data_IF_000851901732
#
_entry.id   IF_000851901732
#
_cell.length_a   1.000
_cell.length_b   1.000
_cell.length_c   1.000
_cell.angle_alpha   90.00
_cell.angle_beta   90.00
_cell.angle_gamma   90.00
#
_symmetry.space_group_name_H-M   'P 1'
#
loop_
_entity.id
_entity.type
_entity.pdbx_description
1 polymer ?
#
# COMPACT_ATOMS: atom_id res chain seq x y z
N UNK A 1 13.78 13.45 -9.85
CA UNK A 1 12.56 12.58 -10.40
C UNK A 1 12.84 11.48 -9.12
N UNK A 2 11.53 11.52 -8.53
CA UNK A 2 11.79 10.56 -7.43
C UNK A 2 11.42 8.68 -7.77
N UNK A 3 11.13 8.55 -9.35
CA UNK A 3 10.68 7.05 -9.69
C UNK A 3 11.66 6.47 -10.24
N UNK A 4 12.23 5.50 -9.48
CA UNK A 4 13.23 3.99 -10.15
C UNK A 4 12.23 3.59 -10.68
N UNK A 5 12.45 3.20 -12.13
CA UNK A 5 12.01 2.22 -13.37
C UNK A 5 12.63 0.89 -12.90
N UNK A 6 13.04 0.40 -12.11
CA UNK A 6 13.78 -0.44 -11.81
C UNK A 6 12.73 -0.89 -10.29
N UNK A 7 12.12 0.05 -9.58
CA UNK A 7 12.26 -0.84 -8.45
C UNK A 7 10.07 -0.50 -8.27
N UNK A 8 9.55 -1.94 -8.70
CA UNK A 8 7.95 -1.95 -9.11
C UNK A 8 7.77 -2.92 -8.63
N UNK A 9 6.42 -3.47 -8.26
CA UNK A 9 5.93 -4.48 -8.00
C UNK A 9 4.97 -4.31 -9.07
N UNK A 10 5.00 -5.82 -9.68
CA UNK A 10 4.05 -6.04 -10.54
C UNK A 10 2.75 -7.39 -10.34
N UNK A 11 1.76 -7.39 -9.99
CA UNK A 11 0.93 -8.49 -9.91
C UNK A 11 -0.38 -8.46 -11.17
N UNK A 12 -1.15 -9.71 -12.06
CA UNK A 12 -1.96 -9.96 -12.61
C UNK A 12 -3.44 -10.22 -11.66
N UNK A 13 -4.26 -8.92 -11.36
CA UNK A 13 -5.54 -9.25 -10.77
C UNK A 13 -6.67 -9.26 -12.12
N UNK A 14 -7.67 -10.40 -11.77
CA UNK A 14 -8.66 -9.99 -12.81
C UNK A 14 -8.54 -10.27 -14.29
N UNK A 15 -7.29 -10.45 -14.70
CA UNK A 15 -6.63 -10.72 -16.23
C UNK A 15 -5.43 -9.50 -16.27
N UNK A 16 -6.08 -8.36 -15.79
CA UNK A 16 -5.49 -6.99 -15.64
C UNK A 16 -4.08 -7.13 -15.38
N UNK A 17 -3.10 -6.82 -15.57
CA UNK A 17 -1.59 -5.76 -14.97
C UNK A 17 -1.33 -5.34 -14.39
N UNK A 18 -1.20 -4.88 -13.39
CA UNK A 18 -1.31 -4.04 -12.07
C UNK A 18 0.55 -3.57 -11.61
N UNK A 19 0.31 -2.31 -12.27
CA UNK A 19 2.23 -2.29 -12.04
C UNK A 19 2.45 -0.99 -10.77
N UNK A 20 2.77 -1.24 -9.76
CA UNK A 20 3.24 -0.22 -8.79
C UNK A 20 4.77 -0.23 -8.29
N UNK A 21 5.36 1.40 -8.89
CA UNK A 21 6.28 1.73 -8.49
C UNK A 21 6.48 1.96 -6.83
N UNK A 22 7.76 1.65 -6.40
CA UNK A 22 8.37 1.90 -5.24
C UNK A 22 8.83 3.54 -5.09
N UNK A 23 8.29 4.36 -4.39
CA UNK A 23 9.37 5.71 -3.90
C UNK A 23 9.17 5.60 -2.61
N UNK A 24 10.35 5.29 -2.11
CA UNK A 24 10.93 5.17 -0.79
C UNK A 24 11.17 6.92 -0.05
N UNK A 25 11.35 6.65 1.52
CA UNK A 25 11.97 8.10 2.15
C UNK A 25 11.19 9.30 1.47
N UNK A 26 9.66 9.45 1.39
CA UNK A 26 8.74 10.43 1.29
C UNK A 26 8.48 10.77 3.08
N UNK A 27 8.99 12.23 3.04
CA UNK A 27 8.90 12.50 4.29
C UNK A 27 7.38 12.34 5.01
N UNK A 28 7.20 12.21 6.50
CA UNK A 28 6.06 11.49 7.08
C UNK A 28 4.82 12.96 7.11
N UNK A 29 5.76 13.90 7.41
CA UNK A 29 5.00 15.27 7.10
C UNK A 29 4.55 15.97 6.15
N UNK A 30 4.72 15.08 5.34
CA UNK A 30 4.17 15.51 3.74
C UNK A 30 2.86 15.44 3.72
N UNK A 31 2.28 16.73 3.23
CA UNK A 31 0.42 17.24 2.73
C UNK A 31 0.49 16.31 1.43
N UNK A 32 -0.85 15.31 1.71
CA UNK A 32 -1.78 14.96 0.70
C UNK A 32 -2.78 15.72 0.74
N UNK A 33 -3.28 16.41 -0.24
CA UNK A 33 -4.55 16.78 -0.59
C UNK A 33 -5.04 16.49 -2.46
N UNK A 34 -6.32 15.41 -1.95
CA UNK A 34 -7.01 15.62 -3.53
C UNK A 34 -7.09 16.61 -4.23
N UNK A 35 -7.09 16.74 -5.28
CA UNK A 35 -7.60 18.12 -6.32
C UNK A 35 -9.35 18.26 -6.61
N UNK A 36 -9.65 16.66 -6.76
CA UNK A 36 -10.91 16.55 -7.06
C UNK A 36 -12.08 16.37 -5.71
N UNK A 37 -13.24 17.35 -5.54
CA UNK A 37 -13.88 16.90 -4.61
C UNK A 37 -14.70 15.73 -4.42
N UNK A 38 -14.85 15.43 -2.95
CA UNK A 38 -15.65 14.21 -3.16
C UNK A 38 -15.21 12.73 -3.70
N UNK A 39 -13.63 12.73 -3.99
CA UNK A 39 -13.30 11.75 -4.95
C UNK A 39 -12.56 10.57 -3.12
N UNK A 40 -11.81 11.02 -2.72
CA UNK A 40 -10.99 10.76 -1.98
C UNK A 40 -11.23 11.45 -0.32
N UNK A 41 -11.35 10.19 0.81
CA UNK A 41 -11.96 10.62 1.77
C UNK A 41 -11.01 11.05 2.58
N UNK A 42 -9.39 10.44 2.97
CA UNK A 42 -8.43 10.82 3.57
C UNK A 42 -7.46 9.82 3.11
N UNK A 43 -6.31 10.56 3.13
CA UNK A 43 -5.02 10.06 2.76
C UNK A 43 -4.23 9.84 4.21
N UNK A 44 -3.65 8.72 4.43
CA UNK A 44 -3.10 8.28 5.69
C UNK A 44 -1.91 7.36 5.42
N UNK A 45 -1.24 7.64 6.76
CA UNK A 45 0.55 6.69 6.34
C UNK A 45 -0.44 5.07 7.33
N UNK A 46 -0.20 3.98 6.80
CA UNK A 46 0.10 2.77 7.44
C UNK A 46 1.48 1.74 7.59
N UNK A 47 1.38 1.43 8.89
CA UNK A 47 2.96 0.87 8.89
C UNK A 47 2.94 -0.54 8.27
N UNK A 48 3.85 -0.86 7.32
CA UNK A 48 3.96 -2.30 6.37
C UNK A 48 4.17 -3.31 7.02
N UNK A 49 4.04 -3.64 8.42
CA UNK A 49 4.62 -4.27 9.61
C UNK A 49 2.63 -4.91 9.61
N UNK A 50 1.92 -3.91 9.77
CA UNK A 50 0.88 -3.69 9.98
C UNK A 50 -0.44 -4.25 8.84
N UNK A 51 0.25 -4.06 7.69
CA UNK A 51 -0.84 -4.32 6.42
C UNK A 51 -1.31 -6.23 6.89
N UNK A 52 -2.25 -6.08 5.99
CA UNK A 52 -2.68 -8.11 6.27
C UNK A 52 -1.95 -8.71 4.99
N UNK A 53 -1.52 -9.87 5.52
CA UNK A 53 -0.70 -10.76 4.28
C UNK A 53 -1.51 -11.90 3.48
N UNK A 54 -2.64 -11.71 3.84
CA UNK A 54 -3.82 -12.81 3.20
C UNK A 54 -5.29 -11.56 4.02
N UNK A 55 -6.16 -12.22 3.46
CA UNK A 55 -7.32 -11.59 3.85
C UNK A 55 -8.29 -12.35 4.69
N UNK A 56 -7.57 -13.41 5.77
CA UNK A 56 -8.20 -13.60 6.85
C UNK A 56 -7.48 -13.42 7.80
N UNK A 57 -6.30 -12.43 7.72
CA UNK A 57 -5.06 -11.49 8.81
C UNK A 57 -5.51 -10.71 9.50
N UNK A 58 -5.72 -11.29 11.06
CA UNK A 58 -6.35 -9.91 12.06
C UNK A 58 -5.32 -8.68 12.60
N UNK A 59 -4.56 -8.47 12.62
CA UNK A 59 -3.25 -8.25 12.31
C UNK A 59 -4.09 -6.61 12.36
N UNK A 60 -4.25 -6.37 10.99
CA UNK A 60 -4.96 -5.08 10.51
C UNK A 60 -6.17 -4.25 11.52
N UNK A 61 -6.78 -5.27 12.07
CA UNK A 61 -7.93 -5.03 12.87
C UNK A 61 -7.20 -5.43 14.59
N UNK A 62 -6.18 -5.28 15.23
CA UNK A 62 -5.64 -5.54 16.59
C UNK A 62 -4.96 -4.66 16.98
N UNK A 63 -4.09 -3.82 15.30
CA UNK A 63 -2.82 -3.03 15.94
C UNK A 63 -3.38 -1.40 15.20
N UNK A 64 -4.22 -1.75 14.50
CA UNK A 64 -5.21 -0.28 14.13
C UNK A 64 -6.46 -0.31 14.03
N UNK A 65 -7.01 -1.28 14.03
CA UNK A 65 -8.86 -0.87 14.43
C UNK A 65 -9.58 -1.78 13.00
N UNK A 66 -8.93 -1.54 11.79
CA UNK A 66 -9.26 -1.48 10.80
C UNK A 66 -9.29 -2.87 9.97
N UNK A 67 -10.75 -3.24 9.19
CA UNK A 67 -10.63 -4.78 8.75
C UNK A 67 -9.88 -4.68 7.87
N UNK A 68 -9.57 -6.15 7.74
CA UNK A 68 -8.39 -6.45 6.90
C UNK A 68 -9.41 -6.27 5.20
N UNK A 69 -10.37 -6.85 5.20
CA UNK A 69 -11.28 -6.16 4.45
C UNK A 69 -11.28 -4.86 4.17
N UNK A 70 -10.80 -3.92 4.71
CA UNK A 70 -10.97 -2.13 4.36
C UNK A 70 -9.81 -2.37 3.13
N UNK A 71 -8.63 -3.33 3.23
CA UNK A 71 -7.80 -3.43 2.04
C UNK A 71 -8.06 -3.89 0.65
N UNK A 72 -8.23 -3.31 -0.13
CA UNK A 72 -8.65 -3.66 -1.71
C UNK A 72 -7.35 -3.30 -2.11
N UNK A 73 -7.37 -4.61 -3.18
CA UNK A 73 -6.07 -4.60 -3.99
C UNK A 73 -4.54 -4.46 -3.38
N UNK A 74 -4.66 -4.65 -2.52
CA UNK A 74 -3.16 -4.68 -1.59
C UNK A 74 -2.16 -5.45 -0.95
N UNK A 75 -3.36 -6.69 -0.88
CA UNK A 75 -2.83 -8.04 -0.41
C UNK A 75 -1.82 -8.83 -1.50
N UNK A 76 -1.98 -8.46 -2.40
CA UNK A 76 -0.88 -9.13 -3.87
C UNK A 76 0.35 -8.79 -3.48
N UNK A 77 0.64 -7.39 -3.21
CA UNK A 77 1.67 -6.34 -3.26
C UNK A 77 2.61 -6.45 -2.17
N UNK A 78 1.74 -7.15 -0.85
CA UNK A 78 2.48 -6.93 0.48
C UNK A 78 3.48 -7.37 0.73
N UNK A 79 3.48 -9.37 0.17
CA UNK A 79 4.79 -9.88 0.39
C UNK A 79 6.15 -9.18 0.01
N UNK A 80 6.11 -8.94 -1.27
CA UNK A 80 6.84 -8.15 -2.39
C UNK A 80 7.51 -6.92 -1.15
N UNK A 81 6.43 -6.06 -1.00
CA UNK A 81 6.79 -4.50 -0.46
C UNK A 81 7.67 -4.96 0.86
N UNK A 82 7.24 -5.90 1.52
CA UNK A 82 8.20 -6.08 2.59
C UNK A 82 9.92 -6.74 2.52
N UNK A 83 9.96 -7.38 1.28
CA UNK A 83 11.35 -8.08 0.82
C UNK A 83 11.86 -6.48 0.39
N UNK A 84 11.44 -5.51 0.03
CA UNK A 84 12.05 -4.73 -0.50
C UNK A 84 12.34 -3.80 0.45
N UNK A 85 11.20 -3.81 1.61
CA UNK A 85 11.94 -2.58 3.36
C UNK A 85 12.97 -3.69 3.44
N UNK A 86 13.55 -4.80 3.47
CA UNK A 86 14.11 -5.47 4.09
C UNK A 86 15.71 -5.31 3.08
N UNK A 87 15.50 -5.01 2.03
CA UNK A 87 17.28 -4.75 1.30
C UNK A 87 17.40 -3.73 1.69
#
# INVERSE_FOLDING_TARGET
>A
NLINKQDYIEATIHDQSVRLYIIGYIPRETKFQPRTRNEIKACEWFPISDLPANRKDMTPKLKMGVSPNAFFMVVPFIKRLRRWVAE
#
